data_IF_341889093096
#
_entry.id   IF_341889093096
#
_cell.length_a   1.000
_cell.length_b   1.000
_cell.length_c   1.000
_cell.angle_alpha   90.00
_cell.angle_beta   90.00
_cell.angle_gamma   90.00
#
_symmetry.space_group_name_H-M   'P 1'
#
loop_
_entity.id
_entity.type
_entity.pdbx_description
1 polymer ?
#
# COMPACT_ATOMS: atom_id res chain seq x y z
N UNK A 1 -12.73 -21.27 24.72
CA UNK A 1 -12.86 -20.84 23.44
C UNK A 1 -12.95 -21.44 22.40
N UNK A 2 -13.67 -20.75 21.36
CA UNK A 2 -13.98 -20.99 20.41
C UNK A 2 -12.89 -21.37 18.95
N UNK A 3 -12.59 -22.21 18.66
CA UNK A 3 -11.88 -21.99 17.47
C UNK A 3 -12.06 -21.15 16.25
N UNK A 4 -10.77 -20.40 16.27
CA UNK A 4 -11.91 -19.36 14.65
C UNK A 4 -11.89 -20.31 13.24
N UNK A 5 -12.76 -20.66 13.12
CA UNK A 5 -12.92 -21.11 11.95
C UNK A 5 -12.03 -20.16 10.31
N UNK A 6 -11.39 -19.59 10.78
CA UNK A 6 -10.55 -19.01 9.91
C UNK A 6 -9.53 -18.47 9.98
N UNK A 7 -8.72 -18.99 10.58
CA UNK A 7 -7.23 -18.87 11.11
C UNK A 7 -6.63 -18.31 10.06
N UNK A 8 -6.71 -16.73 10.02
CA UNK A 8 -5.69 -15.91 9.21
C UNK A 8 -4.64 -14.97 10.00
N UNK A 9 -3.69 -14.90 9.40
CA UNK A 9 -3.10 -13.88 9.77
C UNK A 9 -3.59 -12.59 9.94
N UNK A 10 -3.47 -11.94 11.10
CA UNK A 10 -3.42 -10.75 11.61
C UNK A 10 -2.49 -9.83 11.96
N UNK A 11 -2.43 -8.44 11.83
CA UNK A 11 -1.30 -7.44 11.97
C UNK A 11 0.19 -8.10 11.72
N UNK A 12 0.47 -8.48 10.40
CA UNK A 12 1.70 -9.10 10.14
C UNK A 12 2.69 -8.11 10.07
N UNK A 13 2.46 -6.76 9.61
CA UNK A 13 3.43 -5.92 9.70
C UNK A 13 3.26 -4.88 10.47
N UNK A 14 5.03 -4.34 10.84
CA UNK A 14 5.14 -3.47 11.94
C UNK A 14 4.64 -1.99 11.46
N UNK A 15 4.05 -1.36 12.38
CA UNK A 15 3.59 0.29 12.00
C UNK A 15 4.99 1.06 11.87
N UNK A 16 4.54 2.03 11.01
CA UNK A 16 6.16 3.01 10.36
C UNK A 16 6.80 2.92 11.53
N UNK A 17 7.90 3.27 11.35
CA UNK A 17 8.73 3.33 12.64
C UNK A 17 9.93 4.82 12.33
N UNK A 18 9.45 5.35 10.99
CA UNK A 18 10.68 6.50 10.19
C UNK A 18 9.01 7.52 9.78
N UNK A 19 9.05 8.72 10.05
CA UNK A 19 8.47 9.54 9.33
C UNK A 19 8.88 9.17 7.93
N UNK A 20 7.79 10.08 7.21
CA UNK A 20 8.16 10.26 5.29
C UNK A 20 9.40 10.48 4.97
N UNK A 21 9.99 9.83 3.83
CA UNK A 21 10.97 9.90 3.34
C UNK A 21 11.56 11.78 3.09
N UNK A 22 12.24 12.16 3.37
CA UNK A 22 13.05 13.68 2.82
C UNK A 22 14.67 13.67 2.39
N UNK A 23 15.21 14.67 2.47
CA UNK A 23 16.70 14.76 1.94
C UNK A 23 17.19 13.92 1.24
N UNK A 24 18.24 13.35 1.55
CA UNK A 24 19.23 12.20 0.97
C UNK A 24 18.33 10.80 1.05
N UNK A 25 17.79 10.72 1.59
CA UNK A 25 17.05 9.12 2.34
C UNK A 25 16.12 9.41 0.74
N UNK A 26 15.25 10.39 0.85
CA UNK A 26 14.35 10.36 -0.37
C UNK A 26 15.19 10.13 -1.67
N UNK A 27 16.31 11.12 -2.24
CA UNK A 27 17.05 10.76 -3.04
C UNK A 27 17.50 9.28 -3.42
N UNK A 28 17.92 8.75 -2.43
CA UNK A 28 18.03 7.24 -2.62
C UNK A 28 17.18 6.35 -3.20
N UNK A 29 15.70 6.70 -2.52
CA UNK A 29 14.60 5.96 -3.02
C UNK A 29 14.49 6.31 -3.86
N UNK A 30 14.08 7.58 -4.38
CA UNK A 30 13.56 8.01 -5.59
C UNK A 30 14.32 7.22 -7.01
N UNK A 31 15.88 7.63 -6.63
CA UNK A 31 16.60 6.56 -7.92
C UNK A 31 16.23 5.15 -7.77
N UNK A 32 16.00 4.59 -6.84
CA UNK A 32 15.60 2.73 -7.01
C UNK A 32 14.25 2.80 -7.86
N UNK A 33 13.36 3.91 -7.60
CA UNK A 33 11.65 3.78 -7.63
C UNK A 33 11.93 4.28 -9.39
N UNK A 34 12.74 5.33 -9.58
CA UNK A 34 12.60 6.09 -10.94
C UNK A 34 13.35 5.01 -11.95
N UNK A 35 14.05 4.06 -11.74
CA UNK A 35 15.07 3.09 -12.16
C UNK A 35 13.51 1.62 -12.37
N UNK A 36 12.56 1.37 -11.28
CA UNK A 36 12.09 0.92 -11.97
C UNK A 36 10.41 1.31 -12.97
N UNK A 37 10.49 2.45 -12.51
CA UNK A 37 9.52 3.40 -13.42
C UNK A 37 9.99 2.91 -15.11
N UNK A 38 10.99 3.25 -15.36
CA UNK A 38 11.34 3.24 -16.60
C UNK A 38 11.61 1.40 -17.45
N UNK A 39 11.47 0.37 -16.37
CA UNK A 39 11.31 -0.78 -16.66
C UNK A 39 10.04 -1.07 -17.00
N UNK A 40 8.80 0.08 -16.96
CA UNK A 40 7.54 0.00 -17.12
C UNK A 40 6.92 -0.13 -18.40
N UNK A 41 6.46 -1.25 -19.43
CA UNK A 41 5.73 -1.49 -20.68
C UNK A 41 5.07 -0.71 -20.62
N UNK A 42 4.83 0.05 -21.23
CA UNK A 42 3.51 0.73 -21.70
C UNK A 42 3.16 0.76 -23.18
N UNK A 43 2.07 0.70 -23.51
CA UNK A 43 1.70 0.56 -25.55
C UNK A 43 1.64 2.26 -25.68
N UNK A 44 1.34 3.34 -24.88
CA UNK A 44 1.09 4.67 -25.13
C UNK A 44 2.36 5.48 -24.23
N UNK A 45 2.92 6.42 -24.74
CA UNK A 45 4.20 6.93 -23.93
C UNK A 45 3.29 7.52 -22.98
N UNK A 46 3.82 7.33 -21.50
CA UNK A 46 3.42 8.31 -20.38
C UNK A 46 3.87 9.38 -19.86
N UNK A 47 5.07 9.90 -20.83
CA UNK A 47 5.91 11.25 -20.67
C UNK A 47 7.02 11.24 -19.55
N UNK A 48 6.87 12.31 -19.60
CA UNK A 48 8.08 12.55 -18.11
C UNK A 48 7.40 12.45 -16.47
N UNK A 49 7.93 11.49 -15.78
CA UNK A 49 7.79 11.03 -14.59
C UNK A 49 8.64 12.41 -13.50
N UNK A 50 7.18 12.91 -12.83
CA UNK A 50 7.27 14.10 -11.54
C UNK A 50 7.80 13.80 -10.51
N UNK A 51 7.76 14.66 -9.52
CA UNK A 51 8.25 14.69 -8.47
C UNK A 51 7.83 12.83 -7.38
N UNK A 52 8.37 12.41 -6.71
CA UNK A 52 7.48 10.97 -6.08
C UNK A 52 6.89 11.51 -4.82
N UNK A 53 6.04 10.82 -4.63
CA UNK A 53 4.78 11.45 -3.33
C UNK A 53 5.01 9.50 -2.37
N UNK A 54 5.88 10.21 -1.48
CA UNK A 54 6.11 8.87 -0.67
C UNK A 54 4.73 8.71 0.39
N UNK A 55 4.69 7.43 0.83
CA UNK A 55 3.55 6.80 2.02
C UNK A 55 4.19 6.02 3.05
N UNK A 56 3.44 6.34 3.94
CA UNK A 56 4.41 5.93 5.26
C UNK A 56 5.07 4.41 5.02
N UNK A 57 5.93 3.91 5.80
CA UNK A 57 6.72 2.30 5.55
C UNK A 57 5.95 1.41 6.34
N UNK A 58 6.01 0.04 6.19
CA UNK A 58 5.83 -0.85 6.25
C UNK A 58 6.80 -2.27 6.45
N UNK A 59 6.93 -2.49 7.52
CA UNK A 59 7.78 -3.56 7.98
C UNK A 59 7.15 -5.16 7.81
N UNK A 60 7.40 -5.64 7.00
CA UNK A 60 6.69 -7.17 7.40
C UNK A 60 7.98 -8.63 7.41
N UNK A 61 8.46 -8.92 8.43
CA UNK A 61 9.63 -9.65 8.93
C UNK A 61 10.70 -8.99 8.49
N UNK A 62 11.67 -9.30 8.13
CA UNK A 62 13.02 -8.30 7.76
C UNK A 62 12.86 -7.27 6.49
N UNK A 63 12.06 -6.94 6.19
CA UNK A 63 12.03 -5.99 5.25
C UNK A 63 10.97 -4.87 5.42
N UNK A 64 11.49 -3.87 5.14
CA UNK A 64 10.47 -2.90 4.80
C UNK A 64 10.21 -2.27 3.40
N UNK A 65 8.87 -1.76 3.52
CA UNK A 65 8.39 -1.37 2.36
C UNK A 65 7.80 0.10 2.42
N UNK A 66 8.09 0.81 1.25
CA UNK A 66 8.19 2.51 1.27
C UNK A 66 7.11 2.52 -0.03
N UNK A 67 5.77 2.68 0.03
CA UNK A 67 4.97 3.21 -1.22
C UNK A 67 5.50 4.58 -1.57
N UNK A 68 5.23 4.54 -3.15
CA UNK A 68 5.46 5.91 -3.77
C UNK A 68 4.41 5.95 -4.91
N UNK A 69 3.91 6.79 -5.23
CA UNK A 69 3.42 7.73 -6.75
C UNK A 69 4.19 8.89 -7.13
N UNK A 70 3.98 8.60 -8.46
CA UNK A 70 4.43 9.94 -9.43
C UNK A 70 3.69 9.91 -10.46
N UNK A 71 2.83 11.33 -10.70
CA UNK A 71 2.58 12.05 -11.84
C UNK A 71 3.31 11.84 -12.74
N UNK A 72 2.86 11.87 -13.76
CA UNK A 72 3.45 11.88 -15.44
C UNK A 72 2.94 13.37 -15.95
N UNK A 73 4.00 13.88 -16.75
CA UNK A 73 3.58 14.52 -17.76
C UNK A 73 1.81 14.48 -19.06
N UNK A 74 1.71 13.15 -19.32
CA UNK A 74 0.67 13.13 -20.01
C UNK A 74 -0.80 12.23 -19.52
N UNK A 75 -0.44 12.69 -17.48
CA UNK A 75 -1.71 12.46 -17.16
C UNK A 75 -2.07 11.32 -16.40
N UNK A 76 -0.76 10.17 -16.74
CA UNK A 76 -1.14 8.98 -15.70
C UNK A 76 -0.04 9.16 -14.89
N UNK A 77 -0.48 7.73 -13.77
CA UNK A 77 0.41 7.84 -12.64
C UNK A 77 0.86 6.81 -12.59
N UNK A 78 2.60 7.23 -12.15
CA UNK A 78 3.73 5.72 -12.26
C UNK A 78 3.24 5.25 -10.80
N UNK A 79 3.08 4.35 -10.08
CA UNK A 79 2.64 3.30 -8.71
C UNK A 79 3.71 2.54 -8.36
N UNK A 80 4.01 2.44 -6.96
CA UNK A 80 4.63 0.74 -6.40
C UNK A 80 5.20 1.07 -5.40
N UNK A 81 6.55 0.78 -5.15
CA UNK A 81 7.27 0.67 -3.83
C UNK A 81 8.86 0.59 -4.17
N UNK A 82 9.74 1.32 -3.36
CA UNK A 82 10.79 1.09 -2.82
C UNK A 82 11.29 -0.30 -1.60
N UNK A 83 11.89 -1.44 -1.14
CA UNK A 83 11.86 -2.16 -0.58
C UNK A 83 13.34 -1.69 0.05
N UNK A 84 13.48 -2.64 1.31
CA UNK A 84 14.85 -2.81 2.30
C UNK A 84 14.91 -3.58 3.09
N UNK A 85 16.22 -4.25 3.48
CA UNK A 85 16.56 -4.75 4.58
C UNK A 85 17.13 -3.68 5.52
N UNK A 86 17.37 -4.16 7.07
CA UNK A 86 18.10 -3.23 7.76
C UNK A 86 18.08 -3.94 8.87
N UNK A 87 19.34 -4.28 9.48
CA UNK A 87 19.45 -4.94 11.15
C UNK A 87 18.84 -4.37 12.12
N UNK A 88 18.65 -2.81 12.11
CA UNK A 88 18.80 -2.02 13.56
C UNK A 88 17.79 -0.73 13.27
N UNK A 89 17.37 -0.04 13.81
CA UNK A 89 16.99 1.45 13.82
C UNK A 89 18.30 1.91 13.39
N UNK A 90 18.65 3.12 12.32
CA UNK A 90 19.54 3.61 11.86
C UNK A 90 21.11 3.10 11.60
N UNK A 91 20.78 1.58 11.32
CA UNK A 91 21.78 0.71 10.58
C UNK A 91 21.74 1.46 8.47
N UNK A 92 22.75 1.15 8.13
CA UNK A 92 22.58 1.53 7.02
C UNK A 92 21.33 0.27 6.03
N UNK A 93 20.36 0.90 4.94
CA UNK A 93 19.69 -0.18 4.47
C UNK A 93 20.38 -0.49 3.32
N UNK A 94 20.50 -1.81 3.00
CA UNK A 94 21.02 -2.98 2.05
C UNK A 94 19.61 -3.52 1.49
N UNK A 95 19.71 -4.66 0.38
CA UNK A 95 18.99 -5.40 -0.87
C UNK A 95 17.72 -4.72 -1.30
N UNK A 96 18.28 -3.51 -1.73
CA UNK A 96 17.30 -2.41 -2.50
C UNK A 96 16.43 -3.65 -2.84
N UNK A 97 15.35 -3.64 -3.80
CA UNK A 97 14.44 -3.89 -4.45
C UNK A 97 13.22 -2.82 -4.44
N UNK A 98 13.12 -2.66 -5.67
CA UNK A 98 11.46 -1.75 -6.79
C UNK A 98 10.76 -2.44 -7.00
N UNK A 99 9.67 -2.09 -7.42
CA UNK A 99 8.42 -2.53 -8.48
C UNK A 99 7.68 -0.91 -8.70
N UNK A 100 7.66 -0.95 -9.93
CA UNK A 100 6.39 -0.16 -10.15
C UNK A 100 5.93 -0.35 -11.51
N UNK A 101 4.33 0.14 -11.75
CA UNK A 101 3.94 -0.31 -12.99
C UNK A 101 2.66 1.47 -12.73
N UNK A 102 1.92 1.41 -13.80
CA UNK A 102 1.46 2.50 -14.53
C UNK A 102 -0.05 2.46 -14.84
N UNK A 103 -0.96 3.55 -14.54
CA UNK A 103 -2.39 3.42 -14.34
C UNK A 103 -2.76 5.13 -15.04
N UNK A 104 -4.04 5.01 -15.46
CA UNK A 104 -4.37 6.38 -15.96
C UNK A 104 -6.03 6.77 -15.04
N UNK A 105 -6.06 5.32 -14.32
CA UNK A 105 -7.31 5.89 -13.40
C UNK A 105 -7.06 6.26 -12.40
N UNK A 106 -6.70 7.57 -12.01
CA UNK A 106 -6.59 8.72 -10.89
C UNK A 106 -7.61 9.52 -9.70
N UNK A 107 -7.47 9.85 -9.10
CA UNK A 107 -8.28 10.58 -8.26
C UNK A 107 -9.07 11.94 -9.09
N UNK A 108 -8.17 12.65 -10.15
CA UNK A 108 -8.41 12.97 -10.87
C UNK A 108 -9.88 13.27 -12.07
N UNK A 109 -9.47 12.03 -12.60
CA UNK A 109 -10.08 11.37 -12.89
C UNK A 109 -11.93 10.72 -12.53
N UNK A 110 -11.79 10.63 -11.28
CA UNK A 110 -12.51 9.60 -10.47
C UNK A 110 -13.01 10.35 -9.56
N UNK A 111 -13.87 11.20 -9.45
CA UNK A 111 -14.54 12.72 -8.55
C UNK A 111 -14.88 11.95 -7.54
N UNK A 112 -15.46 11.30 -7.55
CA UNK A 112 -16.60 10.06 -6.41
C UNK A 112 -15.74 9.20 -5.55
N UNK A 113 -14.30 8.65 -6.39
CA UNK A 113 -13.93 8.09 -5.10
C UNK A 113 -13.39 8.65 -3.83
N UNK A 114 -13.61 7.80 -2.82
CA UNK A 114 -13.33 8.13 -1.24
C UNK A 114 -12.04 8.41 -0.59
N UNK A 115 -11.01 6.97 -1.41
CA UNK A 115 -10.34 6.44 -1.27
C UNK A 115 -9.39 6.49 -2.26
N UNK A 116 -8.36 6.92 -2.61
CA UNK A 116 -7.39 6.68 -4.00
C UNK A 116 -6.33 5.37 -3.01
N UNK A 117 -6.87 4.36 -4.01
CA UNK A 117 -6.18 3.04 -3.88
C UNK A 117 -4.48 2.60 -4.45
N UNK A 118 -3.64 2.01 -4.45
CA UNK A 118 -2.79 1.25 -4.67
C UNK A 118 -2.42 -0.21 -4.41
N UNK A 119 -2.05 -0.99 -5.51
CA UNK A 119 -1.83 -2.55 -4.51
C UNK A 119 -0.59 -2.87 -4.96
N UNK A 120 0.11 -3.98 -4.49
CA UNK A 120 1.01 -5.25 -5.06
C UNK A 120 1.16 -6.14 -3.95
N UNK A 121 0.91 -7.28 -5.28
CA UNK A 121 1.66 -8.57 -4.46
C UNK A 121 2.61 -8.82 -3.78
N UNK A 122 2.89 -8.90 -2.58
CA UNK A 122 4.25 -9.24 -1.72
C UNK A 122 4.90 -10.66 -2.13
N UNK A 123 3.91 -11.60 -1.98
CA UNK A 123 3.70 -12.93 -1.96
C UNK A 123 2.66 -13.71 -1.42
N UNK A 124 2.53 -15.67 -1.68
CA UNK A 124 1.41 -16.09 -1.57
C UNK A 124 1.53 -16.71 0.03
N UNK A 125 0.00 -16.73 0.30
CA UNK A 125 -0.08 -17.50 1.75
C UNK A 125 -1.37 -18.67 1.48
N UNK A 126 -0.69 -19.72 1.89
CA UNK A 126 -0.70 -21.27 1.94
C UNK A 126 -1.97 -20.93 3.64
N UNK A 127 -3.03 -21.24 3.39
CA UNK A 127 -3.93 -21.79 4.37
C UNK A 127 -4.25 -23.22 4.44
N UNK A 128 -5.20 -23.82 5.58
CA UNK A 128 -5.49 -25.21 5.62
C UNK A 128 -6.46 -25.62 3.98
N UNK A 129 -6.47 -26.84 3.74
CA UNK A 129 -6.91 -27.25 2.79
C UNK A 129 -6.62 -27.35 1.62
N UNK A 130 -5.56 -26.59 1.22
CA UNK A 130 -4.87 -26.08 0.10
C UNK A 130 -5.68 -24.83 -0.35
N UNK A 131 -6.01 -24.04 0.71
CA UNK A 131 -6.59 -22.72 0.06
C UNK A 131 -5.18 -21.67 0.25
N UNK A 132 -5.60 -20.48 -1.01
CA UNK A 132 -4.67 -19.95 -1.37
C UNK A 132 -4.57 -18.17 -1.03
N UNK A 133 -4.25 -17.22 -0.49
CA UNK A 133 -4.59 -16.11 -0.79
C UNK A 133 -2.80 -15.51 -1.08
N UNK A 134 -3.04 -13.67 -1.32
CA UNK A 134 -1.74 -13.32 -1.31
C UNK A 134 -1.67 -12.32 -0.24
N UNK A 135 -0.68 -11.81 0.31
CA UNK A 135 -0.50 -10.71 1.23
C UNK A 135 0.05 -9.97 -0.02
N UNK A 136 -0.95 -8.75 0.65
CA UNK A 136 -0.67 -7.89 -0.63
C UNK A 136 -0.21 -6.72 0.45
N UNK A 137 0.65 -5.65 -0.47
CA UNK A 137 0.81 -4.32 0.39
C UNK A 137 -0.20 -3.03 -0.38
N UNK A 138 -0.48 -2.64 0.42
CA UNK A 138 -1.91 -1.82 0.14
C UNK A 138 -1.76 -0.13 0.62
N UNK A 139 -1.68 0.54 -0.58
CA UNK A 139 -1.62 2.12 0.23
C UNK A 139 -2.58 2.94 -0.95
N UNK A 140 -2.84 4.11 0.07
CA UNK A 140 -3.54 4.70 -0.60
C UNK A 140 -3.48 6.37 -0.10
N UNK A 141 -4.62 7.65 -0.24
CA UNK A 141 -5.36 8.45 -0.15
C UNK A 141 -6.62 8.98 0.39
N UNK A 142 -6.41 9.36 1.60
CA UNK A 142 -7.93 9.84 1.76
C UNK A 142 -8.49 10.56 1.77
N UNK A 143 -9.35 10.46 0.79
CA UNK A 143 -10.24 11.87 -0.35
C UNK A 143 -10.94 12.93 0.88
N UNK A 144 -11.82 12.14 1.59
CA UNK A 144 -12.42 12.95 2.52
C UNK A 144 -11.49 13.21 3.41
N UNK A 145 -12.00 14.21 4.56
CA UNK A 145 -11.66 14.87 5.77
C UNK A 145 -11.32 14.11 7.13
N UNK A 146 -10.60 14.33 7.33
CA UNK A 146 -11.14 14.01 9.10
C UNK A 146 -10.91 12.12 9.58
N UNK A 147 -10.20 11.28 8.56
CA UNK A 147 -9.97 10.51 8.74
C UNK A 147 -8.21 10.18 9.67
N UNK A 148 -8.24 9.52 10.42
CA UNK A 148 -6.78 9.16 11.48
C UNK A 148 -6.34 7.87 11.38
N UNK A 149 -7.47 6.94 11.12
CA UNK A 149 -6.91 5.59 10.94
C UNK A 149 -7.55 5.04 9.70
N UNK A 150 -6.66 4.27 8.96
CA UNK A 150 -6.92 3.23 7.68
C UNK A 150 -6.98 1.93 8.41
N UNK A 151 -7.97 0.83 7.91
CA UNK A 151 -7.91 -0.60 8.20
C UNK A 151 -7.99 -1.31 7.09
N UNK A 152 -7.70 -2.71 7.09
CA UNK A 152 -7.80 -3.24 6.17
C UNK A 152 -8.69 -4.29 6.67
N UNK A 153 -9.23 -4.77 6.06
CA UNK A 153 -10.62 -5.56 6.14
C UNK A 153 -10.83 -6.93 5.18
N UNK A 154 -10.92 -8.01 5.85
CA UNK A 154 -11.03 -9.35 5.36
C UNK A 154 -12.48 -10.09 5.47
N UNK A 155 -13.02 -9.61 5.21
CA UNK A 155 -14.77 -10.52 5.75
C UNK A 155 -14.86 -9.58 6.75
N UNK A 156 -14.93 -10.52 7.45
CA UNK A 156 -15.63 -9.69 8.78
C UNK A 156 -14.32 -9.18 9.99
N UNK A 157 -13.48 -9.90 9.17
CA UNK A 157 -12.05 -9.55 10.08
C UNK A 157 -10.83 -8.23 9.57
N UNK A 158 -10.64 -7.65 11.00
CA UNK A 158 -9.65 -6.52 10.83
C UNK A 158 -8.03 -6.73 10.54
N UNK A 159 -7.61 -7.20 9.83
CA UNK A 159 -6.42 -7.92 9.06
C UNK A 159 -5.21 -6.93 9.26
N UNK A 160 -5.26 -5.67 9.38
CA UNK A 160 -4.14 -4.69 9.47
C UNK A 160 -4.85 -3.22 10.29
N UNK A 161 -3.76 -2.32 10.42
CA UNK A 161 -4.47 -1.29 11.07
C UNK A 161 -3.33 -0.24 10.92
N UNK A 162 -3.12 1.12 10.55
CA UNK A 162 -2.30 2.25 11.14
C UNK A 162 -2.87 3.84 10.71
N UNK A 163 -2.51 4.36 11.53
CA UNK A 163 -2.65 6.03 12.00
C UNK A 163 -1.74 6.49 10.36
N UNK A 164 -3.19 7.67 9.58
CA UNK A 164 -3.24 8.67 8.62
C UNK A 164 -1.97 9.55 8.73
N UNK A 165 -1.09 9.69 7.97
CA UNK A 165 -0.16 10.75 8.24
C UNK A 165 0.10 11.20 6.86
N UNK A 166 -0.67 12.31 6.76
CA UNK A 166 -0.49 13.31 5.69
C UNK A 166 -1.60 13.33 4.70
N UNK A 167 -2.40 12.59 5.41
CA UNK A 167 -3.73 11.98 4.22
C UNK A 167 -3.41 10.75 3.94
N UNK A 168 -2.16 10.15 3.80
CA UNK A 168 -1.37 9.17 3.37
C UNK A 168 -1.59 7.70 3.95
N UNK A 169 -1.61 6.58 3.64
CA UNK A 169 -1.75 5.32 4.80
C UNK A 169 -0.69 3.88 3.90
N UNK A 170 -0.20 3.41 4.74
CA UNK A 170 0.18 1.90 4.12
C UNK A 170 -0.24 0.84 5.12
N UNK A 171 -0.68 -0.28 4.36
CA UNK A 171 -1.10 -1.57 5.09
C UNK A 171 -0.38 -2.87 4.16
N UNK A 172 -0.31 -3.72 4.98
CA UNK A 172 -0.08 -5.28 4.26
C UNK A 172 -1.22 -6.13 4.87
N UNK A 173 -1.64 -6.91 4.13
CA UNK A 173 -2.81 -7.83 4.89
C UNK A 173 -3.00 -9.29 3.35
N UNK A 174 -3.20 -9.62 4.27
CA UNK A 174 -4.03 -10.91 3.58
C UNK A 174 -5.37 -10.17 2.23
N UNK A 175 -5.38 -11.04 1.37
CA UNK A 175 -6.51 -10.54 0.24
C UNK A 175 -6.82 -11.65 -0.44
N UNK A 176 -7.83 -12.22 -1.39
CA UNK A 176 -8.25 -13.27 -1.99
C UNK A 176 -8.37 -14.24 -1.33
N UNK A 177 -8.97 -14.63 -0.22
CA UNK A 177 -8.67 -15.93 0.68
C UNK A 177 -10.24 -16.21 1.14
N UNK A 178 -10.37 -17.37 1.10
CA UNK A 178 -11.74 -17.95 1.38
C UNK A 178 -13.21 -17.36 0.86
N UNK A 179 -12.69 -16.80 -0.71
CA UNK A 179 -14.08 -16.08 -1.17
C UNK A 179 -14.03 -14.51 -1.02
N UNK A 180 -13.42 -14.03 0.51
CA UNK A 180 -13.07 -12.45 0.62
C UNK A 180 -12.32 -12.16 -0.43
N UNK A 181 -12.41 -10.71 -0.53
CA UNK A 181 -11.32 -9.76 -1.12
C UNK A 181 -11.43 -8.72 0.18
N UNK A 182 -10.05 -8.28 0.01
CA UNK A 182 -9.69 -7.00 1.07
C UNK A 182 -10.40 -5.55 0.52
N UNK A 183 -10.79 -5.06 1.81
CA UNK A 183 -11.72 -4.10 1.81
C UNK A 183 -10.58 -3.07 2.94
N UNK A 184 -10.65 -1.59 2.15
CA UNK A 184 -10.13 -0.85 3.06
C UNK A 184 -11.14 0.09 3.54
N UNK A 185 -10.88 0.59 4.98
CA UNK A 185 -11.91 1.59 5.91
C UNK A 185 -10.86 3.10 6.28
N UNK A 186 -11.78 3.65 6.34
CA UNK A 186 -11.30 5.09 6.95
C UNK A 186 -12.11 5.28 8.03
N UNK A 187 -11.12 5.76 9.41
CA UNK A 187 -11.89 6.28 10.57
C UNK A 187 -11.74 7.34 10.87
N UNK A 188 -12.44 7.71 11.42
CA UNK A 188 -12.61 9.69 12.33
C UNK A 188 -12.03 8.63 13.69
N UNK A 189 -11.67 10.10 14.30
CA UNK A 189 -11.21 9.99 15.77
C UNK A 189 -12.19 9.61 17.03
N UNK A 190 -13.46 9.38 16.31
CA UNK A 190 -14.30 9.14 17.47
C UNK A 190 -14.98 8.28 17.17
N UNK A 191 -14.15 7.33 16.35
CA UNK A 191 -14.65 5.61 16.05
C UNK A 191 -15.45 5.45 15.20
N UNK A 192 -16.16 6.34 14.58
CA UNK A 192 -17.02 6.13 13.40
C UNK A 192 -16.32 5.84 12.07
N UNK A 193 -16.86 5.01 10.76
CA UNK A 193 -16.51 4.85 9.37
C UNK A 193 -16.48 6.48 8.52
N UNK A 194 -15.97 6.43 8.47
CA UNK A 194 -16.24 7.70 7.42
C UNK A 194 -15.87 7.34 5.19
N UNK A 195 -15.00 6.51 4.94
CA UNK A 195 -15.56 5.34 4.03
C UNK A 195 -14.58 4.10 3.69
N UNK A 196 -15.42 3.14 3.18
CA UNK A 196 -14.78 2.25 2.43
C UNK A 196 -14.73 2.02 1.25
N UNK A 197 -13.35 1.52 0.70
CA UNK A 197 -13.23 1.36 -0.84
C UNK A 197 -12.76 -0.50 -0.99
N UNK A 198 -12.69 -0.82 -2.18
CA UNK A 198 -11.96 -2.08 -2.56
C UNK A 198 -11.22 -1.84 -3.78
N UNK A 199 -10.54 -2.94 -3.77
CA UNK A 199 -9.23 -2.67 -4.37
C UNK A 199 -9.93 -3.20 -6.33
N UNK A 200 -11.61 -3.96 -5.90
CA UNK A 200 -12.38 -4.64 -7.22
C UNK A 200 -13.48 -3.67 -7.37
N UNK A 201 -13.57 -3.57 -8.51
CA UNK A 201 -15.27 -2.95 -8.98
C UNK A 201 -16.39 -4.22 -8.26
N UNK A 202 -17.48 -3.78 -7.81
CA UNK A 202 -18.56 -4.85 -7.58
C UNK A 202 -19.34 -4.99 -8.88
N UNK A 203 -19.06 -6.42 -9.09
CA UNK A 203 -20.38 -6.66 -10.36
C UNK A 203 -21.55 -6.55 -9.91
#
# INVERSE_FOLDING_TARGET
MSIDPRPIPRFVAEPPQEGLPYGRWAETLAKHFHDACTEVETDEPVGSTGPVTWFPERTMGERTYVPATASTSEGWELFGYVSYTREHEGAAAEDFEASADVTDETAEANPDWQIDLSDAELRPFRGDEGRRGMLTLVWGVSLVGGAVAASAELGPDTTDQCTIIEERFTLISLDAYTGDYLDVRLWGADGRELAAESLYEDE
#
